data_IF_517708453091
#
_entry.id   IF_517708453091
#
_cell.length_a   1.000
_cell.length_b   1.000
_cell.length_c   1.000
_cell.angle_alpha   90.00
_cell.angle_beta   90.00
_cell.angle_gamma   90.00
#
_symmetry.space_group_name_H-M   'P 1'
#
loop_
_entity.id
_entity.type
_entity.pdbx_description
1 polymer ?
#
# COMPACT_ATOMS: atom_id res chain seq x y z
N UNK A 1 -10.54 -35.50 -24.84
CA UNK A 1 -10.42 -34.47 -25.23
C UNK A 1 -10.66 -33.28 -24.01
N UNK A 2 -9.64 -33.00 -22.98
CA UNK A 2 -10.24 -32.12 -22.16
C UNK A 2 -9.62 -30.95 -21.61
N UNK A 3 -11.03 -30.23 -22.26
CA UNK A 3 -11.25 -28.79 -22.01
C UNK A 3 -10.44 -28.14 -20.90
N UNK A 4 -9.64 -27.85 -20.70
CA UNK A 4 -9.02 -26.98 -19.58
C UNK A 4 -10.30 -25.84 -19.32
N UNK A 5 -10.82 -25.25 -18.05
CA UNK A 5 -12.18 -24.27 -17.78
C UNK A 5 -10.86 -22.95 -17.91
N UNK A 6 -11.01 -22.06 -18.63
CA UNK A 6 -10.81 -20.84 -19.19
C UNK A 6 -10.83 -20.10 -18.02
N UNK A 7 -10.03 -20.29 -17.17
CA UNK A 7 -10.14 -19.37 -15.82
C UNK A 7 -10.54 -17.62 -16.52
N UNK A 8 -11.51 -16.99 -15.52
CA UNK A 8 -12.07 -15.56 -16.07
C UNK A 8 -10.80 -14.93 -15.93
N UNK A 9 -10.50 -14.31 -16.72
CA UNK A 9 -9.02 -12.80 -16.00
C UNK A 9 -10.23 -12.09 -15.46
N UNK A 10 -9.82 -12.12 -14.10
CA UNK A 10 -10.69 -11.18 -13.13
C UNK A 10 -10.37 -9.46 -14.18
N UNK A 11 -11.25 -8.62 -14.16
CA UNK A 11 -10.95 -7.95 -15.12
C UNK A 11 -10.21 -6.80 -14.11
N UNK A 12 -9.01 -6.26 -14.43
CA UNK A 12 -8.03 -5.15 -13.34
C UNK A 12 -8.87 -4.29 -13.59
N UNK A 13 -9.07 -4.30 -12.05
CA UNK A 13 -10.07 -3.80 -11.34
C UNK A 13 -8.94 -2.05 -10.50
N UNK A 14 -8.53 -1.55 -11.04
CA UNK A 14 -7.65 -0.54 -10.44
C UNK A 14 -8.56 0.21 -8.92
N UNK A 15 -9.62 -0.40 -8.97
CA UNK A 15 -10.12 0.48 -7.81
C UNK A 15 -9.23 -0.43 -6.54
N UNK A 16 -8.51 0.25 -5.77
CA UNK A 16 -7.97 -0.09 -4.65
C UNK A 16 -8.71 0.83 -3.13
N UNK A 17 -9.57 1.05 -3.32
CA UNK A 17 -9.91 2.33 -2.03
C UNK A 17 -9.84 2.12 -0.86
N UNK A 18 -10.73 0.82 -0.93
CA UNK A 18 -10.57 0.12 0.83
C UNK A 18 -9.40 -0.39 1.04
N UNK A 19 -8.35 -0.75 -0.07
CA UNK A 19 -7.04 -0.98 0.22
C UNK A 19 -6.37 -0.08 0.89
N UNK A 20 -6.49 1.40 0.11
CA UNK A 20 -5.80 2.46 0.36
C UNK A 20 -5.99 3.17 1.62
N UNK A 21 -7.77 2.97 1.74
CA UNK A 21 -8.05 4.10 3.48
C UNK A 21 -8.01 2.83 4.34
N UNK A 22 -7.55 1.22 4.27
CA UNK A 22 -6.61 0.50 5.14
C UNK A 22 -5.94 1.20 5.93
N UNK A 23 -4.54 1.09 4.33
CA UNK A 23 -3.44 1.66 4.49
C UNK A 23 -3.29 3.09 5.32
N UNK A 24 -4.06 4.03 4.93
CA UNK A 24 -3.98 5.20 5.19
C UNK A 24 -4.37 5.66 7.10
N UNK A 25 -5.47 4.37 7.70
CA UNK A 25 -5.85 4.13 8.49
C UNK A 25 -4.64 3.87 9.60
N UNK A 26 -4.35 2.44 9.29
CA UNK A 26 -3.12 2.07 9.62
C UNK A 26 -1.63 3.06 10.12
N UNK A 27 -1.51 3.81 9.09
CA UNK A 27 -0.71 4.88 8.89
C UNK A 27 -0.69 5.91 9.71
N UNK A 28 -2.00 6.26 10.31
CA UNK A 28 -2.44 6.99 11.01
C UNK A 28 -2.11 6.47 12.64
N UNK A 29 -2.88 5.49 12.37
CA UNK A 29 -2.74 4.67 13.64
C UNK A 29 -1.05 4.61 14.69
N UNK A 30 -0.36 4.20 13.29
CA UNK A 30 1.35 4.27 13.47
C UNK A 30 2.29 5.91 13.69
N UNK A 31 2.13 6.69 13.75
CA UNK A 31 2.15 8.16 13.76
C UNK A 31 2.94 7.74 12.40
N UNK A 32 3.19 6.95 11.38
CA UNK A 32 3.99 7.64 10.07
C UNK A 32 3.13 8.89 9.24
N UNK A 33 4.94 9.38 8.97
CA UNK A 33 4.26 10.49 8.12
C UNK A 33 3.71 9.68 6.34
N UNK A 34 3.11 10.61 6.06
CA UNK A 34 2.99 10.26 4.25
C UNK A 34 3.99 10.24 3.53
N UNK A 35 4.93 11.23 3.61
CA UNK A 35 6.26 11.24 2.95
C UNK A 35 7.20 9.73 2.98
N UNK A 36 7.59 9.17 4.14
CA UNK A 36 8.04 8.44 4.93
C UNK A 36 7.49 7.60 4.33
N UNK A 37 6.29 6.83 4.55
CA UNK A 37 5.93 5.95 3.84
C UNK A 37 5.43 5.55 2.19
N UNK A 38 5.40 6.88 1.53
CA UNK A 38 5.35 6.87 0.38
C UNK A 38 7.21 6.24 -0.04
N UNK A 39 7.86 7.39 0.06
CA UNK A 39 9.22 7.25 -0.13
C UNK A 39 9.74 5.99 -0.07
N UNK A 40 9.76 5.14 1.40
CA UNK A 40 10.13 3.98 1.61
C UNK A 40 9.11 2.76 0.86
N UNK A 41 7.95 2.88 0.42
CA UNK A 41 7.73 2.15 -0.54
C UNK A 41 7.91 2.25 -1.97
N UNK A 42 9.00 3.13 -2.60
CA UNK A 42 9.29 3.52 -3.84
C UNK A 42 8.54 4.25 -4.61
N UNK A 43 8.00 5.28 -4.28
CA UNK A 43 6.79 6.47 -4.90
C UNK A 43 6.46 7.94 -4.61
N UNK A 44 6.68 8.60 -4.80
CA UNK A 44 6.61 9.71 -4.61
C UNK A 44 5.00 10.33 -3.49
N UNK A 45 5.49 11.14 -2.69
CA UNK A 45 4.26 11.70 -1.70
C UNK A 45 3.17 12.07 -2.79
N UNK A 46 2.90 12.80 -3.85
CA UNK A 46 2.36 13.50 -4.65
C UNK A 46 1.62 12.00 -5.02
N UNK A 47 2.13 10.89 -5.83
CA UNK A 47 1.25 9.96 -6.16
C UNK A 47 0.40 9.42 -5.16
N UNK A 48 1.15 9.16 -4.06
CA UNK A 48 0.91 8.50 -3.01
C UNK A 48 -0.80 9.27 -2.66
N UNK A 49 -0.89 10.46 -2.62
CA UNK A 49 -1.94 11.69 -2.52
C UNK A 49 -2.59 11.08 -3.11
N UNK A 50 -2.46 11.49 -4.75
CA UNK A 50 -3.75 11.14 -5.82
C UNK A 50 -3.90 9.52 -5.45
N UNK A 51 -3.58 8.70 -5.45
CA UNK A 51 -3.79 7.24 -5.27
C UNK A 51 -5.08 7.34 -4.09
N UNK A 52 -4.99 8.28 -2.79
CA UNK A 52 -5.53 7.97 -2.14
C UNK A 52 -6.91 8.87 -1.99
N UNK A 53 -6.70 9.66 -2.91
CA UNK A 53 -7.94 10.78 -3.60
C UNK A 53 -8.81 10.20 -4.91
N UNK A 54 -7.92 9.33 -5.26
CA UNK A 54 -9.02 8.33 -6.52
C UNK A 54 -9.45 7.38 -6.17
N UNK A 55 -8.99 6.78 -4.78
CA UNK A 55 -9.08 5.64 -5.16
C UNK A 55 -8.29 4.42 -5.61
N UNK A 56 -7.82 4.85 -6.60
CA UNK A 56 -6.99 3.92 -7.63
C UNK A 56 -5.21 3.93 -7.45
N UNK A 57 -5.11 2.76 -7.67
CA UNK A 57 -3.07 2.17 -7.36
C UNK A 57 -3.49 0.89 -8.43
N UNK A 58 -2.32 0.90 -8.67
CA UNK A 58 -1.45 -0.29 -9.81
C UNK A 58 -1.51 -1.30 -8.08
N UNK A 59 -1.90 -2.74 -8.61
CA UNK A 59 -1.87 -3.71 -6.99
C UNK A 59 -0.54 -3.91 -6.85
N UNK A 60 0.92 -3.94 -7.63
CA UNK A 60 2.30 -3.66 -7.15
C UNK A 60 2.60 -2.66 -5.89
N UNK A 61 1.82 -1.51 -6.23
CA UNK A 61 2.03 -0.09 -5.45
C UNK A 61 1.01 -0.52 -3.86
N UNK A 62 -0.26 -1.15 -3.86
CA UNK A 62 -0.88 -1.51 -3.08
C UNK A 62 -0.18 -2.12 -2.18
N UNK A 63 0.33 -3.21 -2.68
CA UNK A 63 1.31 -4.62 -2.27
C UNK A 63 2.83 -3.66 -1.07
N UNK A 64 3.31 -2.95 -2.22
CA UNK A 64 4.23 -2.19 -1.68
C UNK A 64 4.96 -1.49 -0.26
N UNK A 65 3.03 -0.58 -0.60
CA UNK A 65 2.32 -0.04 0.44
C UNK A 65 2.15 -0.92 1.84
N UNK A 66 1.70 -1.91 1.65
CA UNK A 66 1.60 -2.41 3.07
C UNK A 66 2.63 -3.75 3.54
N UNK A 67 3.39 -3.63 2.77
CA UNK A 67 4.66 -4.20 3.32
C UNK A 67 5.80 -3.68 4.14
N UNK A 68 6.13 -2.46 3.44
CA UNK A 68 6.32 -1.06 4.07
C UNK A 68 5.83 -0.44 5.19
N UNK A 69 4.39 -0.41 5.02
CA UNK A 69 3.94 0.10 6.69
C UNK A 69 4.15 -1.13 7.58
N UNK A 70 3.65 -2.85 7.35
CA UNK A 70 4.44 -3.79 8.05
C UNK A 70 5.61 -3.34 8.49
N UNK A 71 6.69 -3.29 7.81
CA UNK A 71 8.34 -3.04 8.43
C UNK A 71 8.39 -2.22 9.38
N UNK A 72 7.36 -0.87 9.08
CA UNK A 72 7.99 0.40 9.72
C UNK A 72 7.35 0.15 11.27
N UNK A 73 6.25 -0.27 10.95
CA UNK A 73 5.11 -0.87 12.45
C UNK A 73 5.91 -1.61 13.30
N UNK A 74 6.47 -2.71 12.99
CA UNK A 74 7.86 -3.63 13.33
C UNK A 74 9.00 -2.82 13.92
N UNK A 75 9.40 -2.07 13.67
CA UNK A 75 10.57 -1.41 14.19
C UNK A 75 10.05 -0.21 14.73
N UNK A 76 9.13 0.43 15.07
CA UNK A 76 8.45 1.32 16.15
C UNK A 76 8.08 0.22 17.32
N UNK A 77 7.06 -0.75 16.84
CA UNK A 77 6.82 -1.60 18.50
C UNK A 77 8.23 -2.32 19.11
N UNK A 78 9.29 -2.61 18.41
CA UNK A 78 10.83 -3.22 18.78
C UNK A 78 11.43 -2.19 19.28
N UNK A 79 11.18 -0.79 19.63
CA UNK A 79 11.97 0.54 20.04
C UNK A 79 13.19 0.65 19.61
N UNK A 80 13.24 0.24 18.20
CA UNK A 80 14.23 0.60 16.91
C UNK A 80 13.74 1.83 16.45
N UNK A 81 14.25 3.20 17.10
CA UNK A 81 14.66 3.80 17.10
C UNK A 81 15.32 4.51 14.89
N UNK A 82 14.62 3.65 14.02
CA UNK A 82 15.06 3.98 12.38
C UNK A 82 14.26 5.33 12.20
N UNK A 83 15.05 6.47 12.58
CA UNK A 83 15.47 7.18 11.25
C UNK A 83 16.07 8.50 11.97
N UNK A 84 17.56 9.07 11.67
CA UNK A 84 18.05 10.28 12.41
C UNK A 84 16.58 11.30 12.31
#
# INVERSE_FOLDING_TARGET
MTRTPNRPRTAYRPDQGAALARIEAQRKKNGISREVLAISAGMSERTYRRAISSGHAWPRQVEALRMTLRSLSRNAADGKEMFP
#
